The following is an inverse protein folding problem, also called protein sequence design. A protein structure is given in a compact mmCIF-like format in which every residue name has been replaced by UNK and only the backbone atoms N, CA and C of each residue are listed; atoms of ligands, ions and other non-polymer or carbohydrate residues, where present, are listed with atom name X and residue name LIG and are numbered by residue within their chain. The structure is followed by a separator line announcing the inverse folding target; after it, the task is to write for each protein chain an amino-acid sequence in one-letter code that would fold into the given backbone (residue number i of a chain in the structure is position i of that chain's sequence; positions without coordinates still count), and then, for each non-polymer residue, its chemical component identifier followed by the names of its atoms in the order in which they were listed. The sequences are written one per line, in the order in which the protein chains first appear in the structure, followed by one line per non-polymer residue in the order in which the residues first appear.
data_IF_240987698653
#
_entry.id   IF_240987698653
#
_cell.length_a   1.000
_cell.length_b   1.000
_cell.length_c   1.000
_cell.angle_alpha   90.00
_cell.angle_beta   90.00
_cell.angle_gamma   90.00
#
_symmetry.space_group_name_H-M   'P 1'
#
loop_
_entity.id
_entity.type
_entity.pdbx_description
1 polymer ?
#
# COMPACT_ATOMS: atom_id res chain seq x y z
N UNK A 1 -49.08 15.34 30.59
CA UNK A 1 -47.81 15.53 30.01
C UNK A 1 -47.44 13.91 29.29
N UNK A 2 -47.00 14.19 28.25
CA UNK A 2 -45.97 12.77 27.83
C UNK A 2 -44.98 12.71 28.40
N UNK A 3 -44.07 12.03 28.35
CA UNK A 3 -42.77 11.55 28.59
C UNK A 3 -41.79 10.96 27.47
N UNK A 4 -40.55 11.28 27.45
CA UNK A 4 -39.87 10.23 26.52
C UNK A 4 -39.23 9.08 26.25
N UNK A 5 -39.34 8.37 25.76
CA UNK A 5 -39.34 6.84 25.61
C UNK A 5 -37.73 6.48 26.00
N UNK A 6 -37.04 5.97 26.52
CA UNK A 6 -35.51 5.39 26.36
C UNK A 6 -34.88 5.29 25.11
N UNK A 7 -33.94 6.49 24.76
CA UNK A 7 -33.20 6.36 23.58
C UNK A 7 -32.80 5.04 22.54
N UNK A 8 -33.37 4.54 21.84
CA UNK A 8 -32.56 3.54 21.01
C UNK A 8 -31.57 4.19 19.58
N UNK A 9 -30.69 3.50 20.27
CA UNK A 9 -29.47 3.68 19.20
C UNK A 9 -29.07 2.88 17.32
N UNK A 10 -28.75 3.56 16.15
CA UNK A 10 -28.31 2.71 15.15
C UNK A 10 -27.30 2.37 15.40
N UNK A 11 -27.21 1.34 14.72
CA UNK A 11 -25.59 0.78 14.05
C UNK A 11 -24.57 1.95 13.68
N UNK A 12 -23.23 2.43 14.18
CA UNK A 12 -22.78 3.34 13.85
C UNK A 12 -22.24 3.69 12.19
N UNK A 13 -21.95 4.57 11.55
CA UNK A 13 -22.02 4.73 10.29
C UNK A 13 -20.54 4.48 9.47
N UNK A 14 -19.68 4.47 10.59
CA UNK A 14 -18.43 3.60 9.89
C UNK A 14 -18.60 1.70 10.41
N UNK A 15 -18.23 1.50 9.71
CA UNK A 15 -17.28 0.03 10.27
C UNK A 15 -16.22 0.27 10.75
N UNK A 16 -15.20 0.94 10.23
CA UNK A 16 -14.01 1.04 10.96
C UNK A 16 -13.76 2.94 11.28
N UNK A 17 -13.10 3.47 12.61
CA UNK A 17 -12.45 3.73 12.78
C UNK A 17 -13.86 4.77 13.54
N UNK A 18 -13.71 6.14 12.94
CA UNK A 18 -14.94 7.57 13.73
C UNK A 18 -16.44 7.45 12.83
N UNK A 19 -17.09 7.53 13.49
CA UNK A 19 -18.54 7.80 12.81
C UNK A 19 -19.31 8.53 13.41
N UNK A 20 -20.96 7.99 12.99
CA UNK A 20 -21.82 8.57 13.66
C UNK A 20 -22.68 7.30 14.03
N UNK A 21 -23.93 7.84 14.87
CA UNK A 21 -25.12 6.90 15.11
C UNK A 21 -26.28 7.97 15.31
N UNK A 22 -27.71 7.68 15.08
CA UNK A 22 -28.59 8.23 15.21
C UNK A 22 -28.97 7.55 16.68
N UNK A 23 -29.57 8.60 17.13
CA UNK A 23 -30.61 8.42 18.69
C UNK A 23 -31.39 8.60 18.35
N UNK A 24 -32.93 7.94 18.46
CA UNK A 24 -33.83 8.43 18.71
C UNK A 24 -35.27 8.06 19.70
N UNK A 25 -35.71 8.67 19.88
CA UNK A 25 -36.54 8.44 21.25
C UNK A 25 -38.16 9.22 20.84
N UNK A 26 -39.52 8.45 21.41
CA UNK A 26 -40.74 8.43 20.91
C UNK A 26 -41.57 9.01 22.74
N UNK A 27 -42.12 10.12 22.33
CA UNK A 27 -43.20 10.64 23.23
C UNK A 27 -44.47 9.85 23.84
N UNK A 28 -43.72 8.51 24.19
CA UNK A 28 -44.89 7.19 24.63
C UNK A 28 -44.74 7.22 26.00
N UNK A 29 -43.91 7.62 26.68
CA UNK A 29 -43.67 6.85 28.23
C UNK A 29 -44.01 7.80 29.11
N UNK A 30 -45.24 8.34 29.22
CA UNK A 30 -46.30 7.66 28.78
C UNK A 30 -46.43 8.82 27.54
N UNK A 31 -47.61 8.25 26.84
CA UNK A 31 -48.01 9.07 26.00
C UNK A 31 -48.75 9.96 26.34
N UNK A 32 -49.05 11.54 25.92
CA UNK A 32 -50.14 12.38 26.13
C UNK A 32 -51.52 12.70 26.03
N UNK A 33 -51.82 12.13 26.67
CA UNK A 33 -53.46 11.97 27.10
C UNK A 33 -54.50 13.12 27.77
N UNK A 34 -55.79 13.08 27.09
CA UNK A 34 -56.61 13.82 27.56
C UNK A 34 -55.74 15.73 27.68
N UNK A 35 -55.69 16.17 26.39
CA UNK A 35 -54.90 17.40 26.45
C UNK A 35 -53.40 17.71 26.74
N UNK A 36 -53.12 16.65 27.68
CA UNK A 36 -51.48 16.86 28.40
C UNK A 36 -50.74 17.04 27.08
N UNK A 37 -49.76 18.03 27.88
CA UNK A 37 -48.53 18.80 27.18
C UNK A 37 -47.64 17.63 26.26
N UNK A 38 -47.31 17.83 25.03
CA UNK A 38 -46.24 16.91 24.23
C UNK A 38 -44.73 17.04 24.83
N UNK A 39 -43.92 16.25 24.53
CA UNK A 39 -42.78 15.88 24.97
C UNK A 39 -42.00 17.51 24.25
N UNK A 40 -40.98 18.19 25.00
CA UNK A 40 -40.21 19.09 24.90
C UNK A 40 -38.89 18.67 24.42
N UNK A 41 -37.94 18.90 23.93
CA UNK A 41 -36.74 18.93 23.07
C UNK A 41 -36.71 18.03 21.76
N UNK A 42 -35.63 17.18 21.66
CA UNK A 42 -35.36 16.42 20.13
C UNK A 42 -35.91 15.08 20.47
N UNK A 43 -36.70 14.53 18.95
CA UNK A 43 -37.12 13.24 19.30
C UNK A 43 -35.50 12.77 18.85
N UNK A 44 -34.54 13.16 17.95
CA UNK A 44 -33.20 12.46 17.45
C UNK A 44 -32.28 13.17 17.53
N UNK A 45 -31.50 12.47 17.60
CA UNK A 45 -29.56 13.26 18.16
C UNK A 45 -28.72 12.60 17.52
N UNK A 46 -27.97 12.99 16.67
CA UNK A 46 -26.51 12.47 16.06
C UNK A 46 -25.57 12.37 17.10
N UNK A 47 -24.83 10.83 17.34
CA UNK A 47 -23.49 11.14 18.72
C UNK A 47 -22.68 10.51 17.77
N UNK A 48 -21.24 10.92 17.93
CA UNK A 48 -20.07 9.68 17.54
C UNK A 48 -19.97 8.05 18.41
N UNK A 49 -19.26 7.78 17.43
CA UNK A 49 -18.89 6.54 17.40
C UNK A 49 -17.79 5.89 17.02
N UNK A 50 -16.84 5.01 17.02
CA UNK A 50 -15.81 4.65 17.17
C UNK A 50 -15.72 3.24 16.99
N UNK A 51 -15.46 2.42 15.71
CA UNK A 51 -15.23 0.86 15.48
C UNK A 51 -13.76 0.11 15.27
N UNK A 52 -13.28 0.64 16.17
CA UNK A 52 -11.75 0.22 15.86
C UNK A 52 -10.76 0.58 14.90
N UNK A 53 -9.49 0.33 14.34
CA UNK A 53 -8.60 0.75 13.31
C UNK A 53 -9.31 0.27 11.97
N UNK A 54 -9.17 1.28 10.94
CA UNK A 54 -9.49 0.77 9.86
C UNK A 54 -8.13 -0.15 9.39
N UNK A 55 -8.76 -1.84 8.37
CA UNK A 55 -7.42 -1.78 8.20
C UNK A 55 -6.45 -1.20 6.56
N UNK A 56 -4.95 -1.15 6.80
CA UNK A 56 -4.03 -0.16 5.71
C UNK A 56 -3.92 -1.54 5.10
N UNK A 57 -4.20 -1.80 4.10
CA UNK A 57 -3.58 -2.16 2.73
C UNK A 57 -2.09 -2.21 2.65
N UNK A 58 -1.46 -2.70 1.85
CA UNK A 58 -0.12 -2.75 1.76
C UNK A 58 0.27 -2.41 0.82
N UNK A 59 1.48 -1.87 0.52
CA UNK A 59 1.63 -0.90 -0.84
C UNK A 59 3.26 -1.47 -0.82
N UNK A 60 3.42 -1.54 -2.53
CA UNK A 60 5.11 -1.95 -3.19
C UNK A 60 5.62 -0.84 -2.29
N UNK A 61 6.69 -0.94 -2.00
CA UNK A 61 7.54 -0.29 -1.97
C UNK A 61 8.74 0.36 -3.21
N UNK A 62 9.35 1.38 -3.70
CA UNK A 62 10.51 1.21 -4.69
C UNK A 62 11.11 0.11 -5.17
N UNK A 63 11.21 -0.12 -6.01
CA UNK A 63 12.25 -1.35 -6.74
C UNK A 63 13.68 -0.74 -6.56
N UNK A 64 14.69 -1.42 -5.64
CA UNK A 64 15.79 -1.63 -5.85
C UNK A 64 16.47 -2.70 -6.55
N UNK A 65 17.32 -1.81 -7.15
CA UNK A 65 18.12 -2.78 -8.19
C UNK A 65 19.50 -3.07 -7.80
N UNK A 66 20.00 -4.38 -8.08
CA UNK A 66 21.45 -4.81 -8.21
C UNK A 66 21.94 -4.29 -9.35
N UNK A 67 23.27 -4.43 -9.24
CA UNK A 67 24.62 -4.02 -10.09
C UNK A 67 23.98 -4.96 -11.27
N UNK A 68 24.62 -4.42 -12.41
CA UNK A 68 24.13 -5.53 -13.68
C UNK A 68 25.14 -6.70 -14.01
N UNK A 69 25.08 -8.04 -13.85
CA UNK A 69 25.40 -9.10 -13.65
C UNK A 69 27.15 -9.00 -15.19
N UNK A 70 26.88 -7.90 -16.02
CA UNK A 70 27.63 -8.11 -17.13
C UNK A 70 28.67 -6.43 -16.68
N UNK A 71 29.96 -6.21 -16.93
CA UNK A 71 30.60 -5.71 -16.80
C UNK A 71 30.63 -4.68 -18.19
N UNK A 72 30.75 -5.03 -19.06
CA UNK A 72 30.18 -4.67 -20.59
C UNK A 72 29.41 -5.32 -21.24
N UNK A 73 28.27 -4.88 -21.97
CA UNK A 73 27.66 -5.73 -23.11
C UNK A 73 26.49 -5.81 -22.44
N UNK A 74 25.31 -6.55 -23.01
CA UNK A 74 24.77 -7.36 -22.53
C UNK A 74 24.79 -8.10 -21.31
N UNK A 75 23.72 -7.63 -20.06
CA UNK A 75 23.73 -8.80 -18.59
C UNK A 75 22.38 -8.30 -18.08
N UNK A 76 22.42 -8.65 -17.18
CA UNK A 76 20.95 -9.02 -15.80
C UNK A 76 21.45 -8.40 -15.08
N UNK A 77 19.86 -7.56 -14.14
CA UNK A 77 19.97 -7.16 -13.16
C UNK A 77 18.81 -7.62 -12.27
N UNK A 78 18.82 -8.27 -10.94
CA UNK A 78 18.01 -8.42 -9.73
C UNK A 78 17.26 -6.61 -9.52
N UNK A 79 15.86 -7.01 -9.63
CA UNK A 79 14.97 -5.96 -8.88
C UNK A 79 13.98 -6.54 -8.21
N UNK A 80 14.06 -5.78 -6.26
CA UNK A 80 13.83 -6.36 -5.36
C UNK A 80 12.79 -5.13 -5.27
N UNK A 81 11.63 -5.31 -4.04
CA UNK A 81 10.66 -4.55 -3.28
C UNK A 81 10.39 -5.49 -1.92
N UNK A 82 9.29 -4.14 -1.31
CA UNK A 82 9.02 -4.94 -0.15
C UNK A 82 7.61 -4.41 0.42
N UNK A 83 6.96 -5.16 0.48
CA UNK A 83 5.77 -5.21 0.99
C UNK A 83 5.37 -3.89 2.14
N UNK A 84 5.92 -2.65 2.02
CA UNK A 84 6.43 -1.99 3.26
C UNK A 84 6.10 -0.36 3.11
N UNK A 85 5.55 0.00 2.21
CA UNK A 85 4.75 1.52 1.48
C UNK A 85 3.74 1.70 1.53
N UNK A 86 2.00 1.55 2.28
CA UNK A 86 2.86 1.31 3.48
C UNK A 86 2.71 -0.22 3.66
N UNK A 87 3.09 -0.47 5.15
CA UNK A 87 3.27 -2.03 5.47
C UNK A 87 1.78 -2.55 6.12
N UNK A 88 1.22 -3.34 5.69
CA UNK A 88 -0.36 -4.46 5.97
C UNK A 88 -0.20 -3.73 7.32
N UNK A 89 -1.60 -3.39 8.05
CA UNK A 89 -2.30 -3.07 9.00
C UNK A 89 -3.55 -3.80 9.68
N UNK A 90 -3.67 -4.38 10.91
CA UNK A 90 -5.08 -3.90 11.21
C UNK A 90 -5.85 -4.82 10.37
N UNK A 91 -5.84 -6.07 9.61
CA UNK A 91 -6.43 -6.88 8.50
C UNK A 91 -6.50 -5.93 7.20
N UNK A 92 -5.52 -5.67 7.71
CA UNK A 92 -5.22 -5.03 5.49
C UNK A 92 -4.69 -5.93 4.65
N UNK A 93 -4.98 -6.14 3.52
CA UNK A 93 -4.19 -6.87 2.35
C UNK A 93 -2.91 -6.84 2.56
N UNK A 94 -1.81 -8.15 2.01
CA UNK A 94 -0.73 -8.07 1.66
C UNK A 94 -0.57 -7.76 0.32
N UNK A 95 0.33 -7.35 -0.11
CA UNK A 95 0.84 -6.83 -1.32
C UNK A 95 0.51 -7.94 -2.51
N UNK A 96 0.06 -7.60 -3.78
CA UNK A 96 -0.43 -8.42 -4.60
C UNK A 96 1.40 -8.66 -5.78
N UNK A 97 1.58 -9.49 -6.07
CA UNK A 97 2.62 -9.92 -7.36
C UNK A 97 3.82 -9.97 -6.80
N UNK A 98 4.67 -10.18 -7.59
CA UNK A 98 6.41 -10.26 -7.33
C UNK A 98 7.17 -9.12 -6.47
N UNK A 99 8.13 -9.87 -5.52
CA UNK A 99 8.42 -8.86 -4.54
C UNK A 99 9.74 -9.14 -5.16
N UNK A 100 10.46 -9.64 -6.49
CA UNK A 100 11.53 -9.99 -7.00
C UNK A 100 11.18 -10.39 -8.56
N UNK A 101 11.69 -9.40 -9.54
CA UNK A 101 12.01 -9.82 -10.67
C UNK A 101 13.65 -9.71 -11.30
N UNK A 102 13.48 -10.16 -12.60
CA UNK A 102 15.42 -9.85 -13.42
C UNK A 102 14.64 -8.78 -14.70
N UNK A 103 15.75 -8.27 -14.69
CA UNK A 103 15.39 -7.05 -16.17
C UNK A 103 16.58 -7.17 -16.72
N UNK A 104 16.63 -7.12 -18.22
CA UNK A 104 17.74 -6.76 -19.15
C UNK A 104 18.59 -5.67 -18.37
N UNK A 105 19.85 -5.66 -18.69
CA UNK A 105 20.92 -4.44 -18.42
C UNK A 105 21.80 -4.34 -19.89
N UNK A 106 22.65 -3.16 -20.12
CA UNK A 106 23.52 -3.28 -21.15
C UNK A 106 24.84 -1.81 -20.28
N UNK A 107 25.89 -2.49 -20.10
CA UNK A 107 27.31 -1.71 -19.27
C UNK A 107 27.89 -1.14 -20.62
N UNK A 108 27.41 -0.99 -21.76
CA UNK A 108 27.92 -0.48 -22.75
C UNK A 108 29.07 -1.42 -23.12
N UNK A 109 30.14 -1.01 -24.86
CA UNK A 109 30.61 -1.88 -25.46
C UNK A 109 31.76 -2.47 -24.96
N UNK A 110 32.13 -4.12 -24.76
CA UNK A 110 33.19 -4.73 -24.87
C UNK A 110 34.53 -4.35 -25.60
N UNK A 111 35.67 -4.76 -24.33
CA UNK A 111 36.75 -4.17 -25.26
C UNK A 111 37.04 -5.14 -25.96
N UNK A 112 37.50 -4.74 -27.32
CA UNK A 112 37.80 -5.94 -28.44
C UNK A 112 39.02 -6.87 -28.01
N UNK A 113 39.06 -7.83 -27.54
CA UNK A 113 40.18 -8.62 -27.64
C UNK A 113 40.93 -8.71 -28.33
N UNK A 114 40.84 -8.01 -29.94
CA UNK A 114 42.11 -7.56 -30.93
C UNK A 114 43.00 -7.09 -30.65
N UNK A 115 44.13 -6.54 -29.40
CA UNK A 115 44.79 -5.71 -29.37
C UNK A 115 46.36 -6.26 -29.12
N UNK A 116 46.76 -7.23 -29.32
CA UNK A 116 48.06 -7.49 -29.72
C UNK A 116 48.47 -8.94 -30.51
N UNK A 117 47.86 -9.29 -32.00
CA UNK A 117 48.04 -10.10 -33.16
C UNK A 117 49.21 -9.45 -33.90
N UNK A 118 49.81 -8.42 -33.70
CA UNK A 118 50.58 -7.55 -34.83
C UNK A 118 52.07 -8.07 -34.29
N UNK A 119 52.23 -7.74 -32.80
CA UNK A 119 53.17 -8.34 -32.31
C UNK A 119 53.64 -9.46 -32.26
N UNK A 120 53.13 -10.72 -32.57
CA UNK A 120 53.67 -11.97 -32.84
C UNK A 120 54.25 -12.29 -34.26
N UNK A 121 53.78 -11.60 -35.17
CA UNK A 121 54.26 -11.19 -37.04
C UNK A 121 55.65 -10.68 -36.70
N UNK A 122 55.93 -9.54 -35.97
CA UNK A 122 57.00 -8.91 -35.43
C UNK A 122 58.30 -9.95 -35.24
N UNK A 123 58.32 -10.58 -34.33
CA UNK A 123 59.19 -11.55 -33.92
C UNK A 123 59.20 -12.78 -34.70
N UNK A 124 58.13 -13.44 -35.87
CA UNK A 124 58.82 -14.21 -36.46
C UNK A 124 59.69 -13.77 -37.50
N UNK A 125 59.00 -12.90 -38.27
CA UNK A 125 59.97 -11.92 -39.16
C UNK A 125 61.80 -11.58 -38.90
N UNK A 126 61.67 -11.56 -37.65
CA UNK A 126 63.51 -11.28 -36.97
C UNK A 126 64.83 -12.61 -36.71
N UNK A 127 63.76 -14.12 -36.94
CA UNK A 127 64.36 -15.25 -36.90
C UNK A 127 64.68 -15.55 -38.26
N UNK A 128 64.21 -14.83 -39.53
CA UNK A 128 64.66 -15.60 -40.85
C UNK A 128 65.84 -14.69 -41.78
N UNK A 129 66.75 -13.48 -40.68
CA UNK A 129 67.91 -12.97 -41.21
C UNK A 129 69.00 -13.73 -40.03
N UNK A 130 69.01 -14.81 -40.73
CA UNK A 130 70.44 -15.51 -40.68
C UNK A 130 70.75 -16.75 -40.98
#
# INVERSE_FOLDING_TARGET
NGGWSEWSSSPCSATCGDGTKHETRSCTNPAPLHGGRNCEGDSVRVTPCHTGQCPINGGWSEWSSSPCSATCGDGTKHETRSCTNPAPLHGGRNCEGDSVRVTPCHTGQCPSKFGNDIYILADIIAQIKY
#
